data_IF_041155355364
#
_entry.id   IF_041155355364
#
_cell.length_a   1.000
_cell.length_b   1.000
_cell.length_c   1.000
_cell.angle_alpha   90.00
_cell.angle_beta   90.00
_cell.angle_gamma   90.00
#
_symmetry.space_group_name_H-M   'P 1'
#
loop_
_entity.id
_entity.type
_entity.pdbx_description
1 polymer ?
#
# COMPACT_ATOMS: atom_id res chain seq x y z
N UNK A 1 8.01 4.76 -15.86
CA UNK A 1 6.84 5.30 -15.14
C UNK A 1 6.95 5.26 -13.48
N UNK A 2 6.60 6.18 -12.71
CA UNK A 2 6.56 6.82 -11.64
C UNK A 2 4.91 5.98 -10.58
N UNK A 3 5.53 4.55 -9.64
CA UNK A 3 4.30 4.23 -9.03
C UNK A 3 4.01 4.33 -7.93
N UNK A 4 5.12 5.17 -7.32
CA UNK A 4 4.66 5.98 -6.19
C UNK A 4 5.82 5.34 -4.92
N UNK A 5 5.28 5.71 -3.68
CA UNK A 5 5.68 4.89 -2.46
C UNK A 5 5.55 3.63 -2.40
N UNK A 6 6.56 2.64 -1.98
CA UNK A 6 6.54 1.49 -2.14
C UNK A 6 5.68 1.10 -0.17
N UNK A 7 4.71 0.74 0.01
CA UNK A 7 3.63 0.04 1.21
C UNK A 7 3.40 -1.61 1.50
N UNK A 8 4.42 -2.47 1.60
CA UNK A 8 4.38 -3.72 1.54
C UNK A 8 2.72 -3.65 2.63
N UNK A 9 1.91 -4.49 1.96
CA UNK A 9 0.73 -5.00 3.31
C UNK A 9 0.65 -6.24 3.65
N UNK A 10 0.83 -6.73 4.68
CA UNK A 10 1.08 -7.92 5.22
C UNK A 10 -0.53 -8.42 6.00
N UNK A 11 -0.78 -9.25 5.62
CA UNK A 11 -2.53 -10.18 6.58
C UNK A 11 -1.81 -10.60 7.23
N UNK A 12 -1.98 -10.10 8.92
CA UNK A 12 -1.88 -10.99 9.79
C UNK A 12 -2.90 -11.66 10.72
N UNK A 13 -2.84 -12.53 11.35
CA UNK A 13 -3.93 -13.13 12.14
C UNK A 13 -3.89 -12.79 13.73
N UNK A 14 -2.76 -11.98 14.05
CA UNK A 14 -2.67 -11.45 15.56
C UNK A 14 -2.01 -10.38 15.43
N UNK A 15 -2.59 -8.86 15.63
CA UNK A 15 -1.58 -7.56 15.21
C UNK A 15 -0.99 -7.57 16.19
N UNK A 16 -1.61 -7.71 17.30
CA UNK A 16 -0.43 -7.32 18.95
C UNK A 16 0.55 -8.29 18.54
N UNK A 17 0.67 -9.15 18.21
CA UNK A 17 1.98 -10.14 17.95
C UNK A 17 2.97 -10.29 17.28
N UNK A 18 2.30 -9.56 16.06
CA UNK A 18 3.11 -9.25 14.94
C UNK A 18 3.39 -7.85 15.21
N UNK A 19 3.01 -6.70 15.88
CA UNK A 19 3.81 -5.89 16.13
C UNK A 19 5.24 -5.71 17.11
N UNK A 20 4.60 -6.55 18.28
CA UNK A 20 5.98 -7.05 18.90
C UNK A 20 7.07 -7.79 18.41
N UNK A 21 6.45 -9.09 17.46
CA UNK A 21 7.61 -9.33 16.82
C UNK A 21 8.49 -8.46 15.98
N UNK A 22 7.94 -7.53 15.22
CA UNK A 22 8.71 -6.65 14.52
C UNK A 22 9.15 -5.37 15.13
N UNK A 23 8.62 -4.93 16.31
CA UNK A 23 9.82 -4.26 17.16
C UNK A 23 11.13 -4.78 18.03
N UNK A 24 11.02 -6.02 18.06
CA UNK A 24 12.52 -6.60 18.27
C UNK A 24 12.94 -6.74 17.19
N UNK A 25 12.69 -6.34 16.02
CA UNK A 25 13.73 -6.23 14.66
C UNK A 25 14.24 -4.79 15.04
N UNK A 26 13.68 -4.09 15.92
CA UNK A 26 13.75 -2.19 15.96
C UNK A 26 13.19 -1.53 14.95
N UNK A 27 11.53 -2.45 14.43
CA UNK A 27 10.99 -1.73 13.81
C UNK A 27 10.32 -0.49 14.86
N UNK A 28 9.52 0.45 14.52
CA UNK A 28 8.82 1.20 15.15
C UNK A 28 7.26 1.40 14.54
N UNK A 29 6.59 2.11 15.50
CA UNK A 29 5.22 2.27 14.93
C UNK A 29 5.41 3.89 14.42
N UNK A 30 4.90 4.31 13.22
CA UNK A 30 4.83 5.35 12.99
C UNK A 30 3.22 5.67 12.26
N UNK A 31 2.20 4.92 12.35
CA UNK A 31 0.92 4.37 12.64
C UNK A 31 0.16 3.72 13.00
N UNK A 32 -0.61 5.02 14.11
CA UNK A 32 -1.31 3.81 15.21
C UNK A 32 -2.36 3.67 14.98
N UNK A 33 -3.39 2.58 14.44
CA UNK A 33 -4.35 2.28 14.14
C UNK A 33 -5.05 0.91 14.73
N UNK A 34 -4.48 0.38 16.11
CA UNK A 34 -4.62 -0.87 16.51
C UNK A 34 -6.51 -0.94 17.16
N UNK A 35 -6.92 0.07 16.93
CA UNK A 35 -8.03 0.46 17.45
C UNK A 35 -9.31 -0.04 16.35
N UNK A 36 -8.16 0.08 14.93
CA UNK A 36 -9.32 -0.08 13.16
C UNK A 36 -8.28 -1.61 13.00
N UNK A 37 -7.84 -2.50 13.64
CA UNK A 37 -6.58 -3.86 13.62
C UNK A 37 -6.09 -3.33 12.52
N UNK A 38 -5.43 -2.37 12.35
CA UNK A 38 -3.84 -2.02 11.94
C UNK A 38 -3.10 -1.23 12.41
N UNK A 39 -1.69 -1.35 11.14
CA UNK A 39 -0.59 -0.21 11.91
C UNK A 39 0.32 -0.21 11.02
N UNK A 40 1.18 0.68 10.77
CA UNK A 40 2.60 1.30 9.85
C UNK A 40 3.50 1.08 10.50
N UNK A 41 4.13 0.31 10.44
CA UNK A 41 5.58 0.31 10.98
C UNK A 41 6.72 0.59 10.32
N UNK A 42 7.95 1.09 10.54
CA UNK A 42 8.92 1.57 9.79
C UNK A 42 9.98 1.15 10.30
N UNK A 43 11.36 0.57 9.33
CA UNK A 43 12.36 0.14 9.89
C UNK A 43 13.57 1.23 9.22
N UNK A 44 14.30 1.86 9.23
CA UNK A 44 15.32 3.06 7.80
C UNK A 44 14.26 3.37 6.64
N UNK A 45 14.32 2.60 5.64
CA UNK A 45 13.31 3.23 5.14
C UNK A 45 12.95 2.40 4.38
N UNK A 46 12.12 1.32 5.00
CA UNK A 46 10.49 0.73 5.04
C UNK A 46 9.93 1.10 5.45
N UNK A 47 8.60 1.02 5.06
CA UNK A 47 7.29 1.25 5.62
C UNK A 47 6.62 -0.12 5.38
N UNK A 48 5.97 -0.58 6.55
CA UNK A 48 5.25 -2.03 6.35
C UNK A 48 3.95 -1.90 7.30
N UNK A 49 3.08 -2.02 6.28
CA UNK A 49 1.52 -1.95 6.62
C UNK A 49 1.10 -3.55 7.21
N UNK A 50 0.65 -3.48 8.38
CA UNK A 50 -0.34 -4.76 9.06
C UNK A 50 -1.50 -4.93 8.90
N UNK A 51 -2.30 -5.88 8.53
CA UNK A 51 -3.86 -5.27 8.80
C UNK A 51 -4.29 -6.93 9.51
N UNK A 52 -4.92 -6.75 10.30
CA UNK A 52 -5.66 -7.96 10.61
C UNK A 52 -7.18 -7.78 10.19
N UNK A 53 -7.70 -9.25 9.43
CA UNK A 53 -9.47 -8.54 8.66
C UNK A 53 -9.78 -7.72 7.72
N UNK A 54 -8.65 -6.91 7.24
CA UNK A 54 -9.22 -6.36 6.34
C UNK A 54 -8.88 -6.94 4.96
N UNK A 55 -7.59 -7.16 5.19
CA UNK A 55 -7.25 -8.10 3.12
C UNK A 55 -6.80 -9.39 3.40
N UNK A 56 -7.17 -10.17 2.45
CA UNK A 56 -7.45 -11.68 2.56
C UNK A 56 -5.98 -12.26 1.92
N UNK A 57 -5.30 -11.71 1.40
CA UNK A 57 -3.61 -11.97 0.97
C UNK A 57 -2.55 -10.68 1.04
N UNK A 58 -1.69 -10.76 1.41
CA UNK A 58 -0.59 -10.32 1.27
C UNK A 58 -0.41 -9.01 0.35
N UNK A 59 0.05 -7.79 0.12
CA UNK A 59 -0.21 -7.31 -1.15
C UNK A 59 1.75 -6.39 -1.09
N UNK A 60 1.90 -6.05 -2.78
CA UNK A 60 2.81 -5.17 -2.81
C UNK A 60 1.90 -4.15 -3.21
N UNK A 61 2.22 -2.98 -2.31
CA UNK A 61 1.37 -1.95 -2.57
C UNK A 61 2.31 -0.71 -2.66
N UNK A 62 1.74 0.10 -3.56
CA UNK A 62 2.13 1.10 -4.12
C UNK A 62 1.14 2.49 -4.22
N UNK A 63 1.60 3.55 -3.10
CA UNK A 63 0.60 4.49 -2.57
C UNK A 63 1.58 6.23 -3.54
N UNK A 64 0.42 7.04 -3.75
CA UNK A 64 0.74 8.18 -3.96
C UNK A 64 0.90 8.27 -5.76
N UNK A 65 1.33 7.54 -6.42
CA UNK A 65 0.88 7.71 -7.83
C UNK A 65 -0.27 8.10 -8.46
N UNK A 66 0.00 8.04 -10.13
CA UNK A 66 -1.15 8.56 -10.57
C UNK A 66 -1.86 6.88 -11.10
N UNK A 67 -3.02 6.60 -10.16
CA UNK A 67 -3.52 4.96 -10.39
C UNK A 67 -3.93 4.96 -11.81
N UNK A 68 -4.64 6.10 -12.78
CA UNK A 68 -5.16 5.82 -14.27
C UNK A 68 -3.61 5.80 -15.00
N UNK A 69 -3.02 6.87 -15.01
CA UNK A 69 -1.74 7.19 -15.51
C UNK A 69 -0.69 5.90 -15.78
N UNK A 70 -1.11 5.05 -14.30
CA UNK A 70 0.02 3.54 -14.31
C UNK A 70 -1.26 3.05 -14.99
N UNK A 71 -1.91 2.76 -15.06
CA UNK A 71 -2.94 1.67 -15.80
C UNK A 71 -2.44 2.07 -17.47
N UNK A 72 -3.08 3.14 -17.68
CA UNK A 72 -2.78 3.34 -18.86
C UNK A 72 -1.47 3.06 -19.82
N UNK A 73 -0.19 3.05 -19.07
CA UNK A 73 0.70 3.07 -19.69
C UNK A 73 1.12 1.44 -19.32
N UNK A 74 1.18 0.93 -18.39
CA UNK A 74 1.22 -0.94 -17.95
C UNK A 74 -0.09 -1.49 -19.07
N UNK A 75 -1.06 -1.14 -19.34
CA UNK A 75 -2.34 -1.28 -20.49
C UNK A 75 -1.29 -1.32 -21.46
N UNK A 76 -0.67 -0.82 -21.97
CA UNK A 76 0.03 -0.04 -23.30
C UNK A 76 0.63 -1.30 -23.54
N UNK A 77 1.86 -1.67 -22.07
CA UNK A 77 2.80 -2.37 -22.44
C UNK A 77 2.61 -3.90 -22.20
N UNK A 78 1.05 -4.29 -22.47
CA UNK A 78 0.60 -5.35 -22.98
C UNK A 78 0.36 -5.94 -21.40
N UNK A 79 0.13 -5.21 -20.32
CA UNK A 79 0.17 -5.78 -18.95
C UNK A 79 -1.45 -6.15 -18.68
N UNK A 80 -2.32 -7.24 -18.11
CA UNK A 80 -4.03 -6.90 -18.00
C UNK A 80 -3.81 -6.92 -16.65
N UNK A 81 -4.44 -6.02 -15.86
CA UNK A 81 -5.63 -5.33 -14.93
C UNK A 81 -6.68 -6.61 -14.49
N UNK A 82 -6.45 -7.19 -13.24
CA UNK A 82 -7.61 -7.59 -13.11
C UNK A 82 -8.62 -6.93 -12.02
N UNK A 83 -8.38 -5.84 -11.68
CA UNK A 83 -9.12 -4.77 -11.31
C UNK A 83 -8.56 -3.26 -11.56
N UNK A 84 -9.45 -2.33 -12.77
CA UNK A 84 -9.08 -1.19 -13.41
C UNK A 84 -9.47 -0.54 -12.61
N UNK A 85 -8.82 1.01 -12.55
CA UNK A 85 -8.79 2.22 -11.73
C UNK A 85 -9.92 2.24 -11.23
N UNK A 86 -10.36 2.27 -10.03
CA UNK A 86 -11.85 2.73 -9.27
C UNK A 86 -11.77 3.62 -8.65
N UNK A 87 -12.39 4.92 -8.32
CA UNK A 87 -13.29 5.36 -7.01
C UNK A 87 -13.70 4.60 -6.11
N UNK A 88 -13.01 4.12 -4.71
CA UNK A 88 -13.37 3.56 -4.16
C UNK A 88 -13.98 4.59 -3.09
N UNK A 89 -15.30 4.24 -1.96
CA UNK A 89 -15.40 4.68 -1.08
C UNK A 89 -15.39 5.57 0.11
N UNK A 90 -13.68 5.04 0.51
CA UNK A 90 -12.96 5.96 1.06
C UNK A 90 -12.42 7.23 0.50
N UNK A 91 -11.99 7.32 -0.88
CA UNK A 91 -12.13 8.65 -1.94
C UNK A 91 -10.62 8.34 -2.41
N UNK A 92 -10.35 6.77 -2.45
CA UNK A 92 -8.70 6.68 -2.95
C UNK A 92 -9.50 6.08 -4.32
N UNK A 93 -8.42 6.21 -5.20
CA UNK A 93 -8.20 5.52 -6.39
C UNK A 93 -7.39 4.44 -6.12
N UNK A 94 -8.21 3.43 -6.72
CA UNK A 94 -7.37 2.22 -6.55
C UNK A 94 -7.20 1.22 -8.29
N UNK A 95 -6.03 0.92 -8.17
CA UNK A 95 -6.24 -0.35 -9.15
C UNK A 95 -5.40 -1.77 -8.66
N UNK A 96 -5.90 -3.18 -9.43
CA UNK A 96 -4.81 -4.27 -8.93
C UNK A 96 -4.21 -4.87 -10.11
N UNK A 97 -3.08 -5.64 -10.21
CA UNK A 97 -2.66 -6.46 -11.31
C UNK A 97 -1.59 -7.44 -10.43
N UNK A 98 -1.66 -8.78 -10.93
CA UNK A 98 -1.02 -10.06 -10.72
C UNK A 98 0.24 -9.74 -11.40
N UNK A 99 1.25 -10.30 -10.45
CA UNK A 99 2.65 -11.03 -11.52
C UNK A 99 2.35 -12.10 -12.00
N UNK A 100 3.61 -12.40 -12.90
CA UNK A 100 3.23 -14.08 -13.31
C UNK A 100 2.93 -15.32 -12.30
N UNK A 101 3.37 -14.68 -11.21
CA UNK A 101 3.50 -15.82 -9.78
C UNK A 101 2.28 -15.84 -9.24
N UNK A 102 1.26 -15.00 -9.34
CA UNK A 102 -0.22 -14.72 -8.86
C UNK A 102 0.14 -13.75 -7.78
N UNK A 103 1.46 -13.18 -7.54
CA UNK A 103 1.34 -11.92 -6.06
C UNK A 103 0.84 -10.64 -6.65
N UNK A 104 -0.26 -10.39 -5.64
CA UNK A 104 -0.74 -8.83 -5.68
C UNK A 104 -0.06 -7.79 -5.68
N UNK A 105 -0.02 -7.08 -6.77
CA UNK A 105 0.68 -5.28 -6.97
C UNK A 105 -0.89 -4.60 -6.73
N UNK A 106 -0.88 -4.01 -5.91
CA UNK A 106 -1.89 -2.97 -5.81
C UNK A 106 -1.16 -1.11 -5.56
N UNK A 107 -2.08 -0.51 -6.24
CA UNK A 107 -2.03 0.83 -6.73
C UNK A 107 -3.11 1.14 -5.94
N UNK A 108 -3.15 2.76 -4.89
CA UNK A 108 -3.98 3.36 -4.28
C UNK A 108 -3.52 4.71 -4.13
N UNK A 109 -4.18 5.99 -4.31
CA UNK A 109 -3.84 7.38 -3.83
C UNK A 109 -5.26 8.00 -4.06
N UNK A 110 -5.07 8.85 -2.19
CA UNK A 110 -6.09 9.73 -1.99
C UNK A 110 -5.30 10.57 -2.55
N UNK A 111 -6.11 11.58 -2.82
CA UNK A 111 -5.98 13.24 -3.59
C UNK A 111 -4.76 13.63 -2.49
N UNK A 112 -4.87 13.77 -1.39
CA UNK A 112 -4.07 14.31 0.13
C UNK A 112 -2.44 13.83 -0.43
N UNK A 113 -2.76 12.32 -0.43
CA UNK A 113 -0.93 11.52 -0.48
C UNK A 113 -0.87 11.93 -2.09
N UNK A 114 -1.48 12.04 -2.97
CA UNK A 114 -0.74 12.17 -4.38
C UNK A 114 -0.36 13.84 -4.64
N UNK A 115 -1.17 14.54 -4.07
CA UNK A 115 -0.02 15.92 -3.58
C UNK A 115 1.05 15.68 -3.30
N UNK A 116 0.85 15.48 -1.51
CA UNK A 116 2.24 15.34 -0.78
C UNK A 116 3.27 14.78 -1.39
N UNK A 117 3.00 13.49 -1.83
CA UNK A 117 3.96 13.09 -2.92
C UNK A 117 4.59 13.81 -3.95
N UNK A 118 3.84 14.45 -5.35
CA UNK A 118 4.26 15.28 -5.55
C UNK A 118 5.31 16.75 -5.11
N UNK A 119 5.12 16.58 -3.99
CA UNK A 119 5.67 18.01 -3.23
C UNK A 119 7.22 17.43 -2.73
N UNK A 120 7.01 16.61 -2.13
CA UNK A 120 8.31 15.60 -1.12
C UNK A 120 8.73 14.65 -1.81
N UNK A 121 7.92 13.90 -2.77
CA UNK A 121 8.69 12.35 -3.84
C UNK A 121 8.11 11.50 -1.54
N UNK A 122 7.35 11.72 -1.32
CA UNK A 122 6.96 11.05 0.54
C UNK A 122 5.67 11.33 0.70
N UNK A 123 5.31 10.22 1.42
CA UNK A 123 4.12 10.56 2.15
C UNK A 123 4.22 10.49 4.01
N UNK A 124 3.54 11.65 4.24
CA UNK A 124 4.05 11.75 5.54
C UNK A 124 2.77 11.10 6.89
N UNK A 125 1.57 10.69 6.65
CA UNK A 125 0.67 10.42 7.42
C UNK A 125 0.36 9.05 7.20
N UNK A 126 -0.06 8.24 8.00
CA UNK A 126 -0.20 7.01 8.24
C UNK A 126 -1.82 7.36 9.17
#
# INVERSE_FOLDING_TARGET
MDLGEHYPCLNVQDLARSIEFYQKLDFTIIGDHRSDNWAVLQHNNMALCLYQGHIDENLINFRGGDVQAIHNEASARGLAFIKPPRLEPDGSWSAEIRDPDGNSIYFNTFPDEREQYLRTSKLIDY
#
